data_IF_886760261563
#
_entry.id   IF_886760261563
#
_cell.length_a   1.000
_cell.length_b   1.000
_cell.length_c   1.000
_cell.angle_alpha   90.00
_cell.angle_beta   90.00
_cell.angle_gamma   90.00
#
_symmetry.space_group_name_H-M   'P 1'
#
loop_
_entity.id
_entity.type
_entity.pdbx_description
1 polymer ?
#
# COMPACT_ATOMS: atom_id res chain seq x y z
N UNK A 1 -62.04 -5.01 47.86
CA UNK A 1 -62.24 -3.52 48.93
C UNK A 1 -61.47 -2.46 48.03
N UNK A 2 -62.47 -1.74 47.83
CA UNK A 2 -62.19 -0.02 47.91
C UNK A 2 -60.84 0.15 47.51
N UNK A 3 -61.08 0.90 46.41
CA UNK A 3 -61.01 2.71 46.00
C UNK A 3 -59.85 3.22 46.33
N UNK A 4 -59.48 3.87 45.38
CA UNK A 4 -59.88 5.40 44.44
C UNK A 4 -58.59 5.89 43.84
N UNK A 5 -58.53 5.97 42.81
CA UNK A 5 -58.70 7.36 42.03
C UNK A 5 -58.19 8.22 42.72
N UNK A 6 -57.36 9.03 41.92
CA UNK A 6 -56.86 10.66 41.69
C UNK A 6 -56.32 10.57 40.57
N UNK A 7 -56.46 11.07 39.89
CA UNK A 7 -56.39 12.25 38.58
C UNK A 7 -55.57 13.22 38.68
N UNK A 8 -54.58 14.26 38.64
CA UNK A 8 -54.21 15.17 38.35
C UNK A 8 -53.02 15.31 37.24
N UNK A 9 -53.35 16.19 35.97
CA UNK A 9 -53.50 16.95 35.44
C UNK A 9 -52.54 18.05 35.87
N UNK A 10 -51.40 18.26 35.32
CA UNK A 10 -50.53 19.42 34.96
C UNK A 10 -49.55 19.12 33.68
N UNK A 11 -50.13 19.48 32.76
CA UNK A 11 -49.47 20.70 31.81
C UNK A 11 -48.13 21.03 31.89
N UNK A 12 -47.45 20.90 30.58
CA UNK A 12 -46.55 21.84 30.04
C UNK A 12 -45.18 21.84 30.63
N UNK A 13 -43.63 21.59 30.08
CA UNK A 13 -43.03 22.79 29.73
C UNK A 13 -42.25 21.59 28.48
N UNK A 14 -42.53 22.46 27.40
CA UNK A 14 -41.76 22.34 25.98
C UNK A 14 -40.34 22.93 25.92
N UNK A 15 -39.20 21.89 26.96
CA UNK A 15 -38.42 22.30 26.38
C UNK A 15 -37.36 22.54 25.60
N UNK A 16 -37.65 23.12 24.19
CA UNK A 16 -36.86 22.99 22.88
C UNK A 16 -35.47 23.24 23.11
N UNK A 17 -35.06 21.75 23.24
CA UNK A 17 -33.08 21.64 23.13
C UNK A 17 -33.17 21.66 21.32
N UNK A 18 -32.73 22.94 20.92
CA UNK A 18 -31.96 23.20 19.66
C UNK A 18 -30.84 22.67 20.35
N UNK A 19 -30.75 21.02 20.11
CA UNK A 19 -28.90 20.68 19.94
C UNK A 19 -28.36 21.67 18.77
N UNK A 20 -28.00 22.92 18.39
CA UNK A 20 -27.32 23.31 17.72
C UNK A 20 -25.35 22.16 17.80
N UNK A 21 -25.74 21.32 16.97
CA UNK A 21 -24.89 20.69 16.26
C UNK A 21 -23.44 21.72 15.73
N UNK A 22 -22.62 21.77 16.37
CA UNK A 22 -21.71 23.05 16.12
C UNK A 22 -20.68 22.17 14.83
N UNK A 23 -20.46 22.13 14.07
CA UNK A 23 -20.13 21.67 12.66
C UNK A 23 -18.69 22.30 12.98
N UNK A 24 -18.42 22.84 13.63
CA UNK A 24 -16.90 23.56 13.77
C UNK A 24 -15.89 22.22 13.83
N UNK A 25 -16.44 21.15 15.06
CA UNK A 25 -15.22 19.81 15.22
C UNK A 25 -15.19 18.92 13.94
N UNK A 26 -15.98 18.56 13.07
CA UNK A 26 -15.71 17.84 11.74
C UNK A 26 -15.26 18.68 10.97
N UNK A 27 -14.85 19.93 11.00
CA UNK A 27 -13.71 20.35 9.54
C UNK A 27 -13.07 20.13 10.17
N UNK A 28 -12.19 20.44 11.12
CA UNK A 28 -10.90 20.82 12.04
C UNK A 28 -10.20 19.26 12.04
N UNK A 29 -11.22 18.22 12.47
CA UNK A 29 -10.16 16.92 11.91
C UNK A 29 -10.41 16.55 10.60
N UNK A 30 -10.88 16.63 9.21
CA UNK A 30 -10.78 16.82 8.27
C UNK A 30 -9.84 17.53 7.43
N UNK A 31 -9.46 18.05 7.95
CA UNK A 31 -8.21 19.56 7.49
C UNK A 31 -6.94 18.62 8.26
N UNK A 32 -6.98 18.37 9.43
CA UNK A 32 -5.54 18.00 10.07
C UNK A 32 -5.38 15.89 9.22
N UNK A 33 -6.72 15.14 9.24
CA UNK A 33 -6.26 14.08 8.26
C UNK A 33 -5.60 14.70 6.93
N UNK A 34 -6.15 15.84 6.17
CA UNK A 34 -5.58 16.03 4.88
C UNK A 34 -4.36 16.82 4.78
N UNK A 35 -3.61 17.43 5.82
CA UNK A 35 -2.68 17.99 5.82
C UNK A 35 -1.64 16.57 6.73
N UNK A 36 -1.96 15.68 7.68
CA UNK A 36 -1.50 14.52 8.00
C UNK A 36 -1.03 13.33 6.41
N UNK A 37 -2.02 13.19 5.04
CA UNK A 37 -2.04 12.41 4.46
C UNK A 37 -0.92 13.39 3.03
N UNK A 38 -0.93 14.87 2.99
CA UNK A 38 -0.12 15.56 2.35
C UNK A 38 1.44 15.41 2.58
N UNK A 39 1.63 15.48 4.16
CA UNK A 39 2.96 15.13 4.81
C UNK A 39 3.28 13.91 4.69
N UNK A 40 2.58 12.59 4.25
CA UNK A 40 3.05 11.01 4.80
C UNK A 40 3.52 10.89 2.90
N UNK A 41 2.28 11.50 2.14
CA UNK A 41 2.74 11.55 0.34
C UNK A 41 3.78 12.22 0.20
N UNK A 42 4.46 13.21 0.83
CA UNK A 42 5.41 14.00 0.58
C UNK A 42 6.64 12.83 0.90
N UNK A 43 6.85 12.31 1.96
CA UNK A 43 7.96 11.45 2.80
C UNK A 43 7.79 10.05 1.87
N UNK A 44 6.55 9.56 1.73
CA UNK A 44 6.63 8.57 0.67
C UNK A 44 7.26 9.01 -0.55
N UNK A 45 7.11 9.98 -1.35
CA UNK A 45 7.78 10.31 -2.60
C UNK A 45 9.37 9.74 -2.32
N UNK A 46 9.79 10.49 -1.17
CA UNK A 46 11.32 10.37 -0.87
C UNK A 46 11.72 8.81 -0.87
N UNK A 47 10.88 8.45 0.03
CA UNK A 47 11.28 6.39 0.20
C UNK A 47 11.30 6.28 -1.40
N UNK A 48 10.43 6.07 -1.76
CA UNK A 48 10.36 5.77 -3.62
C UNK A 48 11.54 6.49 -4.33
N UNK A 49 12.12 7.64 -4.96
CA UNK A 49 13.13 8.46 -4.81
C UNK A 49 14.43 7.33 -4.53
N UNK A 50 14.96 6.90 -3.22
CA UNK A 50 15.59 6.13 -2.65
C UNK A 50 15.66 4.74 -3.00
N UNK A 51 14.48 3.84 -3.33
CA UNK A 51 14.34 3.02 -3.79
C UNK A 51 14.45 2.57 -5.18
N UNK A 52 14.48 3.97 -5.79
CA UNK A 52 14.59 4.10 -7.35
C UNK A 52 16.24 4.12 -7.27
N UNK A 53 16.83 4.74 -6.75
CA UNK A 53 18.51 5.14 -7.34
C UNK A 53 19.43 3.56 -6.36
N UNK A 54 18.49 2.87 -5.32
CA UNK A 54 18.96 1.68 -5.33
C UNK A 54 18.69 0.41 -6.37
N UNK A 55 17.50 0.29 -7.01
CA UNK A 55 17.34 -0.09 -7.87
C UNK A 55 18.38 0.17 -8.99
N UNK A 56 18.81 1.64 -9.25
CA UNK A 56 19.39 1.65 -10.41
C UNK A 56 21.34 1.31 -9.99
N UNK A 57 21.22 1.00 -8.34
CA UNK A 57 22.66 0.65 -8.09
C UNK A 57 22.89 -1.28 -7.89
N UNK A 58 21.61 -1.91 -8.25
CA UNK A 58 21.31 -3.20 -8.09
C UNK A 58 21.30 -3.38 -6.72
N UNK A 59 21.38 -2.54 -6.15
CA UNK A 59 20.68 -2.94 -4.51
C UNK A 59 19.61 -3.43 -4.22
N UNK A 60 19.52 -4.50 -5.04
CA UNK A 60 17.76 -5.25 -4.92
C UNK A 60 17.18 -5.00 -3.36
N UNK A 61 17.67 -5.81 -2.45
CA UNK A 61 17.78 -6.08 -1.01
C UNK A 61 17.15 -4.86 -0.53
N UNK A 62 18.35 -4.30 -0.08
CA UNK A 62 18.00 -2.84 0.01
C UNK A 62 17.13 -1.75 -0.41
N UNK A 63 16.64 -2.00 -1.57
CA UNK A 63 15.72 -0.99 -2.62
C UNK A 63 14.11 -1.65 -2.10
N UNK A 64 14.28 -3.03 -2.07
CA UNK A 64 12.68 -3.87 -1.31
C UNK A 64 12.39 -3.41 0.04
N UNK A 65 13.36 -3.63 0.88
CA UNK A 65 13.52 -3.06 1.95
C UNK A 65 13.33 -1.25 2.16
N UNK A 66 13.45 -0.52 1.52
CA UNK A 66 13.80 0.67 1.44
C UNK A 66 11.66 1.13 1.14
N UNK A 67 11.32 -0.09 -0.04
CA UNK A 67 9.44 0.16 -0.03
C UNK A 67 8.93 -0.36 0.98
N UNK A 68 9.27 -1.67 1.46
CA UNK A 68 8.57 -2.29 2.91
C UNK A 68 8.53 -0.95 4.26
N UNK A 69 9.66 -0.16 4.53
CA UNK A 69 9.54 0.76 5.22
C UNK A 69 8.63 1.89 5.21
N UNK A 70 8.46 2.88 3.44
CA UNK A 70 7.46 3.42 3.30
C UNK A 70 6.28 3.04 3.63
N UNK A 71 5.64 1.33 3.47
CA UNK A 71 4.18 0.96 3.74
C UNK A 71 4.25 1.16 4.93
N UNK A 72 5.27 0.56 5.67
CA UNK A 72 4.91 0.81 7.28
C UNK A 72 4.39 2.17 7.87
N UNK A 73 5.52 3.18 7.40
CA UNK A 73 5.75 4.68 7.84
C UNK A 73 4.90 5.64 7.08
N UNK A 74 4.41 5.71 6.35
CA UNK A 74 3.34 6.40 4.96
C UNK A 74 1.89 5.44 4.86
N UNK A 75 1.62 5.02 5.98
CA UNK A 75 0.29 4.40 5.36
C UNK A 75 -1.02 5.10 4.07
N UNK A 76 -0.93 6.03 4.64
CA UNK A 76 -2.12 7.10 4.05
C UNK A 76 -1.47 7.84 2.94
N UNK A 77 -0.39 7.43 2.27
CA UNK A 77 0.20 7.82 1.41
C UNK A 77 -0.35 7.16 -0.16
N UNK A 78 -1.86 7.39 -0.55
CA UNK A 78 -2.30 6.15 -1.56
C UNK A 78 -1.36 6.71 -2.73
N UNK A 79 -1.34 6.91 -3.03
CA UNK A 79 -0.49 7.93 -4.34
C UNK A 79 1.14 7.32 -4.45
N UNK A 80 1.78 7.31 -3.55
CA UNK A 80 3.06 6.79 -3.26
C UNK A 80 3.10 5.27 -3.29
N UNK A 81 1.52 4.71 -2.45
CA UNK A 81 2.54 2.86 -2.06
C UNK A 81 1.57 2.36 -3.36
N UNK A 82 0.85 2.96 -4.26
CA UNK A 82 0.53 2.66 -5.74
C UNK A 82 1.49 2.68 -6.48
N UNK A 83 2.47 3.91 -6.58
CA UNK A 83 3.49 3.70 -7.60
C UNK A 83 4.85 2.94 -6.91
N UNK A 84 4.68 2.35 -5.71
CA UNK A 84 5.27 1.51 -4.47
C UNK A 84 5.26 -0.04 -5.30
N UNK A 85 4.45 0.12 -5.63
CA UNK A 85 3.65 -1.40 -6.35
C UNK A 85 4.58 -2.04 -6.99
N UNK A 86 4.73 -0.92 -8.20
CA UNK A 86 4.97 -1.09 -9.66
C UNK A 86 6.59 -1.25 -9.69
N UNK A 87 7.10 -0.35 -8.58
CA UNK A 87 8.44 -0.09 -8.05
C UNK A 87 9.21 -1.83 -7.42
N UNK A 88 7.79 -2.51 -6.63
CA UNK A 88 8.54 -3.06 -5.78
C UNK A 88 8.32 -4.72 -7.20
N UNK A 89 7.82 -4.88 -7.93
CA UNK A 89 7.20 -5.40 -8.84
C UNK A 89 8.48 -5.75 -9.85
N UNK A 90 9.27 -4.34 -10.41
CA UNK A 90 10.29 -4.31 -10.92
C UNK A 90 11.52 -4.98 -10.70
N UNK A 91 11.45 -4.20 -8.70
CA UNK A 91 12.53 -4.91 -8.31
C UNK A 91 12.20 -6.58 -7.79
N UNK A 92 11.64 -7.28 -7.77
CA UNK A 92 11.15 -8.51 -7.96
C UNK A 92 11.54 -9.46 -9.34
N UNK A 93 11.55 -8.50 -10.77
CA UNK A 93 11.52 -9.15 -12.01
C UNK A 93 13.39 -9.04 -11.45
N UNK A 94 13.68 -8.25 -11.12
CA UNK A 94 15.16 -8.05 -11.60
C UNK A 94 15.91 -8.61 -10.98
N UNK A 95 15.59 -9.16 -9.82
CA UNK A 95 15.84 -10.24 -8.48
C UNK A 95 15.98 -11.52 -9.20
N UNK A 96 14.33 -12.06 -10.27
CA UNK A 96 14.24 -13.24 -10.58
C UNK A 96 14.99 -13.36 -12.11
N UNK A 97 15.78 -12.29 -12.69
CA UNK A 97 16.29 -12.09 -14.12
C UNK A 97 17.69 -12.63 -13.45
N UNK A 98 18.66 -11.87 -12.28
CA UNK A 98 19.52 -12.45 -11.62
C UNK A 98 19.85 -13.34 -10.91
N UNK A 99 18.80 -14.18 -10.61
CA UNK A 99 18.91 -15.61 -10.32
C UNK A 99 19.34 -16.67 -11.94
N UNK A 100 18.21 -15.95 -12.53
CA UNK A 100 18.06 -16.88 -13.51
C UNK A 100 19.18 -16.94 -14.40
N UNK A 101 20.19 -15.74 -14.38
CA UNK A 101 21.38 -15.70 -14.88
C UNK A 101 22.77 -16.88 -14.00
N UNK A 102 21.99 -16.44 -12.78
CA UNK A 102 23.67 -17.06 -11.32
C UNK A 102 22.98 -19.12 -11.89
N UNK A 103 21.50 -19.05 -12.12
CA UNK A 103 21.51 -20.47 -12.57
C UNK A 103 21.91 -20.99 -13.78
N UNK A 104 22.04 -20.29 -14.90
CA UNK A 104 22.18 -20.52 -15.80
C UNK A 104 23.76 -20.80 -16.22
N UNK A 105 24.71 -19.65 -15.34
CA UNK A 105 25.89 -19.66 -15.60
C UNK A 105 26.83 -20.92 -14.42
N UNK A 106 26.09 -20.81 -13.60
CA UNK A 106 26.01 -22.52 -12.77
C UNK A 106 25.88 -24.12 -13.06
N UNK A 107 24.75 -24.18 -13.97
CA UNK A 107 24.33 -24.96 -14.60
C UNK A 107 25.60 -25.28 -15.50
N UNK A 108 26.07 -24.56 -16.11
CA UNK A 108 27.11 -24.61 -17.84
C UNK A 108 28.60 -24.85 -16.54
N UNK A 109 28.61 -24.30 -15.89
CA UNK A 109 29.62 -24.89 -14.82
C UNK A 109 29.86 -26.26 -14.39
N UNK A 110 28.91 -27.02 -14.72
CA UNK A 110 28.53 -28.71 -14.33
C UNK A 110 28.04 -28.44 -12.67
N UNK A 111 27.82 -27.58 -12.23
CA UNK A 111 27.37 -27.46 -10.84
C UNK A 111 26.68 -28.97 -10.18
N UNK A 112 26.96 -30.19 -9.63
CA UNK A 112 26.52 -30.69 -8.91
C UNK A 112 25.07 -30.62 -8.55
N UNK A 113 24.50 -30.01 -8.01
CA UNK A 113 23.61 -29.51 -7.43
C UNK A 113 22.37 -28.68 -8.27
N UNK A 114 22.52 -28.35 -9.09
CA UNK A 114 21.73 -28.10 -10.51
C UNK A 114 21.42 -28.91 -11.54
N UNK A 115 20.69 -28.98 -11.48
CA UNK A 115 19.35 -29.36 -12.64
C UNK A 115 18.72 -28.45 -13.08
N UNK A 116 18.56 -29.10 -14.81
CA UNK A 116 17.55 -28.54 -15.91
C UNK A 116 16.31 -27.87 -15.03
N UNK A 117 15.63 -28.29 -14.90
CA UNK A 117 14.49 -28.55 -13.49
C UNK A 117 14.62 -26.98 -12.84
N UNK A 118 15.57 -26.48 -11.99
CA UNK A 118 16.44 -25.51 -11.71
C UNK A 118 16.00 -24.26 -12.57
N UNK A 119 16.76 -24.56 -13.85
CA UNK A 119 16.99 -23.76 -14.71
C UNK A 119 15.53 -23.15 -15.04
N UNK A 120 14.84 -24.37 -15.20
CA UNK A 120 13.68 -24.04 -16.03
C UNK A 120 12.20 -23.43 -14.83
N UNK A 121 12.58 -23.68 -13.86
CA UNK A 121 11.92 -22.71 -12.41
C UNK A 121 12.13 -21.24 -12.25
N UNK A 122 13.84 -20.82 -12.77
CA UNK A 122 13.89 -20.22 -12.96
C UNK A 122 13.51 -18.94 -14.29
N UNK A 123 13.47 -19.35 -15.10
CA UNK A 123 12.79 -18.73 -16.55
C UNK A 123 11.15 -18.52 -16.02
N UNK A 124 10.11 -19.79 -15.50
CA UNK A 124 9.28 -19.69 -14.97
C UNK A 124 8.61 -18.12 -14.36
N UNK A 125 9.71 -18.08 -13.32
CA UNK A 125 9.73 -17.26 -12.24
C UNK A 125 9.74 -15.83 -13.03
N UNK A 126 10.68 -15.58 -13.86
CA UNK A 126 10.81 -14.45 -14.71
C UNK A 126 9.35 -14.21 -15.44
N UNK A 127 9.07 -14.88 -16.32
CA UNK A 127 7.81 -14.94 -16.90
C UNK A 127 6.79 -14.46 -16.05
N UNK A 128 6.48 -15.41 -14.30
CA UNK A 128 5.69 -14.61 -13.66
C UNK A 128 5.41 -13.30 -13.53
N UNK A 129 6.99 -12.78 -13.10
CA UNK A 129 6.86 -11.70 -12.61
C UNK A 129 7.14 -10.55 -14.01
N UNK A 130 7.34 -10.57 -14.80
CA UNK A 130 7.10 -9.79 -16.40
C UNK A 130 5.39 -9.64 -16.74
N UNK A 131 4.68 -10.95 -16.25
CA UNK A 131 3.18 -10.90 -16.29
C UNK A 131 2.69 -10.23 -15.42
N UNK A 132 2.92 -10.00 -14.03
CA UNK A 132 2.62 -9.18 -12.92
C UNK A 132 2.89 -7.98 -13.18
N UNK A 133 3.78 -7.68 -13.91
CA UNK A 133 4.52 -6.03 -13.29
C UNK A 133 3.75 -5.72 -14.97
N UNK A 134 3.52 -6.03 -15.75
CA UNK A 134 2.40 -6.02 -17.08
C UNK A 134 0.69 -5.59 -16.34
N UNK A 135 0.79 -6.60 -15.81
CA UNK A 135 -0.82 -6.35 -15.23
C UNK A 135 -0.93 -5.01 -14.54
N UNK A 136 -0.22 -5.15 -13.57
CA UNK A 136 -0.31 -4.19 -12.57
C UNK A 136 0.00 -2.80 -13.08
N UNK A 137 0.72 -2.40 -14.00
CA UNK A 137 0.60 -1.35 -14.63
C UNK A 137 -0.49 -1.03 -15.51
N UNK A 138 -0.99 -2.12 -16.13
CA UNK A 138 -2.48 -1.68 -16.79
C UNK A 138 -4.10 -1.44 -15.95
N UNK A 139 -3.69 -2.37 -14.57
CA UNK A 139 -4.35 -1.67 -13.96
C UNK A 139 -4.55 -0.59 -13.21
N UNK A 140 -3.63 0.34 -13.29
CA UNK A 140 -3.39 1.77 -12.26
C UNK A 140 -3.62 2.38 -13.79
N UNK A 141 -3.36 2.17 -15.11
CA UNK A 141 -3.56 3.09 -15.80
C UNK A 141 -5.18 3.31 -16.48
N UNK A 142 -5.60 2.15 -15.92
CA UNK A 142 -7.41 2.09 -15.90
C UNK A 142 -8.18 2.99 -14.79
N UNK A 143 -7.79 3.12 -13.50
CA UNK A 143 -7.92 3.40 -12.67
C UNK A 143 -7.90 5.37 -13.00
N UNK A 144 -6.57 5.54 -13.51
CA UNK A 144 -6.32 6.80 -14.18
C UNK A 144 -7.81 7.80 -15.42
N UNK A 145 -8.54 6.59 -15.77
CA UNK A 145 -9.54 7.30 -17.06
C UNK A 145 -10.59 7.52 -16.04
#
# INVERSE_FOLDING_TARGET
MKQKMFIALALSLSALFAASCSSSGQNKSQEDQSELRKKMEKTAQQYLSQARSKLAQKQLEAAKATIGDMRKKCYQAITARKEGILLMDSIDLEMARQELVRTDSLLHAGEPQLSQSDFDEACRKVEFYERKLRHDIAAQNKEQK
#
